data_IF_652208361771
#
_entry.id   IF_652208361771
#
_cell.length_a   1.000
_cell.length_b   1.000
_cell.length_c   1.000
_cell.angle_alpha   90.00
_cell.angle_beta   90.00
_cell.angle_gamma   90.00
#
_symmetry.space_group_name_H-M   'P 1'
#
loop_
_entity.id
_entity.type
_entity.pdbx_description
1 polymer ?
#
# COMPACT_ATOMS: atom_id res chain seq x y z
N UNK A 1 11.30 -17.03 -30.72
CA UNK A 1 10.83 -15.74 -29.09
C UNK A 1 10.06 -14.84 -30.02
N UNK A 2 9.09 -14.62 -29.34
CA UNK A 2 7.86 -13.55 -29.78
C UNK A 2 8.36 -12.67 -29.56
N UNK A 3 8.57 -11.46 -30.08
CA UNK A 3 8.19 -10.15 -29.98
C UNK A 3 7.18 -9.28 -29.02
N UNK A 4 7.31 -9.45 -27.64
CA UNK A 4 6.15 -8.60 -27.39
C UNK A 4 6.24 -7.06 -27.54
N UNK A 5 5.25 -6.89 -28.48
CA UNK A 5 5.06 -5.34 -28.58
C UNK A 5 4.72 -4.89 -27.24
N UNK A 6 4.91 -3.64 -26.70
CA UNK A 6 4.92 -3.06 -25.94
C UNK A 6 3.30 -2.57 -25.70
N UNK A 7 2.54 -2.74 -24.24
CA UNK A 7 1.29 -2.77 -23.97
C UNK A 7 1.14 -1.12 -24.24
N UNK A 8 0.06 -0.70 -25.13
CA UNK A 8 0.03 1.11 -25.07
C UNK A 8 -0.41 1.27 -23.76
N UNK A 9 0.38 2.22 -23.34
CA UNK A 9 -1.05 3.48 -21.73
C UNK A 9 -2.06 3.29 -21.69
N UNK A 10 -2.26 2.77 -20.54
CA UNK A 10 -3.63 2.75 -20.15
C UNK A 10 -4.59 4.38 -20.01
N UNK A 11 -3.67 5.19 -19.50
CA UNK A 11 -3.74 6.61 -19.41
C UNK A 11 -4.32 7.73 -20.56
N UNK A 12 -5.17 8.41 -20.72
CA UNK A 12 -6.03 9.24 -21.63
C UNK A 12 -6.06 10.39 -21.43
N UNK A 13 -6.16 11.19 -21.81
CA UNK A 13 -7.31 12.67 -21.75
C UNK A 13 -8.45 12.36 -21.22
N UNK A 14 -9.21 11.61 -21.19
CA UNK A 14 -10.22 11.20 -20.34
C UNK A 14 -10.47 10.60 -19.43
N UNK A 15 -8.96 9.11 -19.00
CA UNK A 15 -8.15 8.60 -17.67
C UNK A 15 -7.23 9.25 -17.73
N UNK A 16 -6.87 10.26 -16.86
CA UNK A 16 -5.53 10.63 -16.74
C UNK A 16 -4.87 9.61 -15.86
N UNK A 17 -5.95 9.20 -14.76
CA UNK A 17 -5.46 8.29 -13.68
C UNK A 17 -5.43 6.41 -14.02
N UNK A 18 -6.25 6.63 -15.06
CA UNK A 18 -6.19 4.94 -15.40
C UNK A 18 -5.08 3.94 -15.10
N UNK A 19 -5.44 2.85 -14.92
CA UNK A 19 -4.31 1.83 -14.35
C UNK A 19 -4.80 0.71 -14.87
N UNK A 20 -3.62 -0.52 -14.80
CA UNK A 20 -3.90 -1.83 -15.48
C UNK A 20 -4.17 -2.99 -13.84
N UNK A 21 -4.44 -3.73 -14.10
CA UNK A 21 -4.26 -4.85 -12.72
C UNK A 21 -3.43 -4.69 -12.50
N UNK A 22 -2.46 -4.99 -13.16
CA UNK A 22 -0.53 -5.29 -12.47
C UNK A 22 -0.12 -4.32 -11.69
N UNK A 23 -0.49 -2.45 -12.33
CA UNK A 23 -0.30 -1.66 -11.56
C UNK A 23 -0.81 -1.88 -10.03
N UNK A 24 -2.16 -1.87 -10.13
CA UNK A 24 -3.09 -2.06 -8.91
C UNK A 24 -2.84 -2.93 -8.11
N UNK A 25 -1.88 -4.26 -8.49
CA UNK A 25 -1.64 -5.13 -7.49
C UNK A 25 -0.21 -4.90 -7.01
N UNK A 26 0.72 -4.08 -7.66
CA UNK A 26 1.61 -3.91 -7.38
C UNK A 26 1.31 -2.20 -5.82
N UNK A 27 0.51 -1.72 -6.66
CA UNK A 27 0.06 -0.86 -5.42
C UNK A 27 -0.34 -1.03 -4.46
N UNK A 28 -1.54 -2.44 -4.25
CA UNK A 28 -1.97 -3.29 -2.99
C UNK A 28 -0.89 -3.53 -2.02
N UNK A 29 0.40 -4.14 -3.15
CA UNK A 29 1.57 -4.91 -2.64
C UNK A 29 2.33 -3.96 -1.87
N UNK A 30 2.08 -2.56 -2.25
CA UNK A 30 3.13 -1.38 -1.90
C UNK A 30 2.12 -0.59 -0.87
N UNK A 31 1.40 -0.84 -0.56
CA UNK A 31 0.26 -0.34 0.66
C UNK A 31 0.16 -1.32 1.53
N UNK A 32 0.60 -2.48 1.07
CA UNK A 32 0.20 -3.69 2.51
C UNK A 32 2.53 -3.31 2.83
N UNK A 33 2.98 -3.56 2.31
CA UNK A 33 4.60 -3.33 2.71
C UNK A 33 4.70 -1.67 3.85
N UNK A 34 3.86 -0.69 3.70
CA UNK A 34 4.41 0.40 4.19
C UNK A 34 3.32 0.26 5.27
N UNK A 35 2.12 -0.49 5.45
CA UNK A 35 1.52 -0.47 6.57
C UNK A 35 2.49 -1.41 7.67
N UNK A 36 3.13 -2.54 7.50
CA UNK A 36 3.91 -2.89 7.90
C UNK A 36 5.50 -2.48 8.67
N UNK A 37 5.60 -1.58 7.59
CA UNK A 37 6.86 -0.24 7.76
C UNK A 37 6.38 0.67 8.85
N UNK A 38 5.09 1.03 8.73
CA UNK A 38 4.46 2.22 9.58
C UNK A 38 4.10 1.29 11.06
N UNK A 39 3.14 0.38 11.09
CA UNK A 39 2.54 -0.20 12.37
C UNK A 39 3.70 -0.99 13.03
N UNK A 40 4.52 -1.84 12.43
CA UNK A 40 5.31 -2.46 13.68
C UNK A 40 6.49 -1.83 14.06
N UNK A 41 7.22 -0.85 13.54
CA UNK A 41 8.35 -0.49 14.16
C UNK A 41 6.95 1.37 15.78
N UNK A 42 6.09 1.34 14.99
CA UNK A 42 5.54 2.05 15.85
C UNK A 42 5.24 1.66 17.12
N UNK A 43 4.24 0.41 16.77
CA UNK A 43 3.85 -0.48 18.06
C UNK A 43 4.60 -1.13 19.03
N UNK A 44 6.18 -1.44 17.89
CA UNK A 44 7.55 -1.70 19.00
C UNK A 44 8.07 -0.55 19.97
N UNK A 45 8.06 0.58 19.80
CA UNK A 45 8.03 1.83 20.16
C UNK A 45 7.27 2.17 21.41
N UNK A 46 5.91 1.82 21.09
CA UNK A 46 4.91 2.23 21.82
C UNK A 46 4.95 1.02 23.35
N UNK A 47 5.42 0.05 22.97
CA UNK A 47 5.41 -1.04 23.99
C UNK A 47 6.74 -1.06 24.93
N UNK A 48 7.99 -0.56 24.17
CA UNK A 48 8.74 -0.08 25.35
C UNK A 48 8.35 1.24 26.20
N UNK A 49 7.39 2.15 25.74
CA UNK A 49 7.34 3.14 26.25
C UNK A 49 6.53 2.52 27.13
N UNK A 50 5.37 1.78 27.63
CA UNK A 50 4.63 1.73 27.95
C UNK A 50 5.07 0.45 28.86
N UNK A 51 6.45 -0.20 29.34
CA UNK A 51 6.93 -1.35 29.88
C UNK A 51 6.92 -0.88 31.18
N UNK A 52 6.56 -1.24 32.24
CA UNK A 52 7.28 -0.90 34.00
C UNK A 52 8.22 -1.32 33.65
N UNK A 53 9.20 -1.20 34.95
CA UNK A 53 10.81 -1.66 35.02
C UNK A 53 10.91 -3.26 35.95
N UNK A 54 9.58 -2.75 36.22
CA UNK A 54 9.24 -4.58 37.64
C UNK A 54 8.62 -5.87 36.38
N UNK A 55 8.68 -5.69 35.43
CA UNK A 55 8.64 -6.80 34.50
C UNK A 55 9.43 -7.34 33.27
N UNK A 56 10.97 -6.98 33.77
CA UNK A 56 12.29 -7.49 32.83
C UNK A 56 12.97 -6.44 32.43
N UNK A 57 13.76 -6.81 31.78
CA UNK A 57 14.56 -6.44 30.54
C UNK A 57 13.51 -5.30 29.28
N UNK A 58 13.61 -3.87 29.48
CA UNK A 58 12.68 -3.35 28.49
C UNK A 58 12.41 -3.42 27.40
N UNK A 59 13.54 -4.33 26.37
CA UNK A 59 13.95 -4.85 25.15
C UNK A 59 13.50 -6.27 24.82
N UNK A 60 12.36 -6.73 26.26
CA UNK A 60 12.03 -8.49 26.84
C UNK A 60 10.49 -8.71 25.66
N UNK A 61 9.57 -7.27 25.76
CA UNK A 61 8.46 -6.68 25.20
C UNK A 61 8.50 -6.54 23.90
N UNK A 62 9.39 -5.82 23.16
CA UNK A 62 9.41 -5.41 21.58
C UNK A 62 10.23 -6.72 21.01
N UNK A 63 11.10 -7.52 21.83
CA UNK A 63 11.26 -8.94 20.86
C UNK A 63 10.64 -9.63 21.10
N UNK A 64 9.93 -10.02 21.88
CA UNK A 64 8.76 -10.96 21.72
C UNK A 64 7.38 -10.52 20.66
N UNK A 65 7.39 -9.15 20.76
CA UNK A 65 6.33 -8.47 19.96
C UNK A 65 7.12 -8.84 18.40
N UNK A 66 8.07 -8.36 17.97
CA UNK A 66 9.24 -8.37 16.69
C UNK A 66 9.20 -10.00 16.06
N UNK A 67 9.73 -10.57 17.00
CA UNK A 67 9.81 -12.48 16.86
C UNK A 67 8.08 -12.92 16.09
N UNK A 68 6.89 -12.45 17.18
CA UNK A 68 6.05 -13.36 17.02
C UNK A 68 4.57 -12.94 16.74
N UNK A 69 5.05 -11.29 16.82
CA UNK A 69 3.49 -10.81 16.84
C UNK A 69 3.38 -9.79 15.44
N UNK A 70 5.13 -9.75 14.70
CA UNK A 70 5.07 -8.89 13.46
C UNK A 70 4.53 -9.81 12.72
N UNK A 71 5.61 -11.35 12.25
CA UNK A 71 4.79 -12.18 11.26
C UNK A 71 3.78 -12.46 11.36
N UNK A 72 2.44 -12.79 12.91
CA UNK A 72 1.52 -13.08 12.56
C UNK A 72 0.37 -11.98 11.97
N UNK A 73 0.63 -10.33 12.63
CA UNK A 73 0.44 -9.30 11.82
C UNK A 73 0.72 -9.22 10.17
N UNK A 74 1.92 -9.48 10.10
CA UNK A 74 2.37 -9.44 8.50
C UNK A 74 0.91 -10.49 7.63
N UNK A 75 0.84 -11.81 8.20
CA UNK A 75 0.04 -12.48 7.60
C UNK A 75 -1.31 -11.84 7.84
N UNK A 76 -1.64 -11.63 8.78
CA UNK A 76 -3.29 -10.73 8.67
C UNK A 76 -3.37 -9.85 8.03
N UNK A 77 -2.85 -8.89 7.62
CA UNK A 77 -2.29 -7.39 7.03
C UNK A 77 -2.55 -7.86 5.93
N UNK A 78 -2.30 -8.79 5.39
CA UNK A 78 -1.80 -9.27 4.19
C UNK A 78 -3.55 -9.97 3.69
N UNK A 79 -4.21 -10.90 4.52
CA UNK A 79 -5.50 -11.03 4.51
C UNK A 79 -6.55 -10.05 3.77
N UNK A 80 -6.58 -9.58 4.82
CA UNK A 80 -6.96 -7.83 4.86
C UNK A 80 -6.87 -7.11 3.83
N UNK A 81 -5.30 -7.24 3.19
CA UNK A 81 -5.25 -6.01 2.20
C UNK A 81 -5.83 -6.68 0.74
N UNK A 82 -6.16 -8.51 0.95
CA UNK A 82 -6.56 -9.46 -0.49
C UNK A 82 -8.02 -9.09 0.19
N UNK A 83 -8.52 -9.39 0.41
CA UNK A 83 -10.08 -8.75 0.86
C UNK A 83 -10.60 -7.58 0.76
N UNK A 84 -9.63 -6.48 0.58
CA UNK A 84 -9.80 -4.82 0.64
C UNK A 84 -9.32 -4.71 -0.57
N UNK A 85 -8.96 -5.71 -1.46
CA UNK A 85 -8.83 -5.07 -3.11
C UNK A 85 -9.95 -4.57 -4.22
N UNK A 86 -10.88 -5.55 -3.73
CA UNK A 86 -11.80 -5.09 -4.41
C UNK A 86 -12.92 -3.60 -4.13
N UNK A 87 -12.71 -3.34 -3.17
CA UNK A 87 -13.20 -2.03 -2.59
C UNK A 87 -12.70 -0.89 -3.48
N UNK A 88 -10.79 -0.96 -3.20
CA UNK A 88 -10.25 -0.20 -3.27
C UNK A 88 -9.94 -0.09 -4.79
N UNK A 89 -10.35 -1.39 -5.71
CA UNK A 89 -10.11 -1.32 -7.52
C UNK A 89 -11.12 -0.66 -7.89
N UNK A 90 -12.72 -0.29 -7.26
CA UNK A 90 -13.45 0.33 -7.59
C UNK A 90 -13.28 1.80 -7.18
N UNK A 91 -13.26 2.10 -6.38
CA UNK A 91 -12.48 3.83 -5.91
C UNK A 91 -11.60 3.86 -6.41
N UNK A 92 -10.31 3.30 -7.11
CA UNK A 92 -9.43 3.64 -7.79
C UNK A 92 -9.96 3.64 -9.35
N UNK A 93 -10.86 3.07 -9.81
CA UNK A 93 -11.73 3.14 -11.35
C UNK A 93 -12.70 4.27 -10.91
N UNK A 94 -13.68 4.51 -10.52
CA UNK A 94 -14.32 5.97 -10.16
C UNK A 94 -13.94 7.26 -9.93
N UNK A 95 -12.24 7.13 -9.84
CA UNK A 95 -11.36 8.15 -9.90
C UNK A 95 -10.66 8.56 -10.74
N UNK A 96 -10.44 7.57 -11.67
CA UNK A 96 -9.71 7.33 -12.70
C UNK A 96 -9.87 8.79 -13.65
N UNK A 97 -11.08 9.09 -13.86
CA UNK A 97 -11.32 10.65 -14.77
C UNK A 97 -10.72 11.79 -13.88
N UNK A 98 -10.63 12.15 -12.47
CA UNK A 98 -9.71 12.60 -12.15
C UNK A 98 -8.48 12.98 -11.89
N UNK A 99 -8.10 14.25 -12.66
CA UNK A 99 -6.43 14.08 -12.66
C UNK A 99 -5.39 14.22 -11.17
N UNK A 100 -6.71 15.09 -10.10
CA UNK A 100 -6.22 15.60 -9.01
C UNK A 100 -5.80 14.43 -8.22
N UNK A 101 -4.00 14.68 -8.02
CA UNK A 101 -3.71 13.55 -6.94
C UNK A 101 -4.06 13.63 -5.68
N UNK A 102 -4.55 14.79 -5.12
CA UNK A 102 -4.91 14.86 -3.76
C UNK A 102 -6.01 14.60 -3.60
N UNK A 103 -6.56 14.16 -4.69
CA UNK A 103 -8.63 13.74 -4.25
C UNK A 103 -8.36 12.04 -3.92
N UNK A 104 -7.25 11.55 -4.92
CA UNK A 104 -7.12 10.27 -4.97
C UNK A 104 -6.47 9.65 -3.35
N UNK A 105 -5.35 10.45 -3.15
CA UNK A 105 -4.53 10.45 -1.78
C UNK A 105 -5.74 10.37 -0.74
N UNK A 106 -6.69 11.24 -0.45
CA UNK A 106 -7.43 11.66 0.16
C UNK A 106 -8.94 10.49 0.71
N UNK A 107 -9.30 10.15 -0.50
CA UNK A 107 -10.02 8.79 -0.78
C UNK A 107 -9.35 8.01 -0.17
N UNK A 108 -8.46 6.79 -0.90
CA UNK A 108 -7.82 6.16 -0.25
C UNK A 108 -6.95 6.31 1.31
N UNK A 109 -6.72 7.31 1.58
CA UNK A 109 -6.54 7.26 2.71
C UNK A 109 -7.94 7.15 3.89
N UNK A 110 -9.26 8.03 3.65
CA UNK A 110 -10.28 7.53 3.98
C UNK A 110 -10.50 6.00 4.12
N UNK A 111 -10.54 5.35 2.87
CA UNK A 111 -10.45 3.78 2.62
C UNK A 111 -9.66 3.59 3.58
N UNK A 112 -8.48 3.51 3.72
CA UNK A 112 -7.33 3.24 5.34
C UNK A 112 -7.83 2.99 6.30
N UNK A 113 -8.42 4.33 6.79
CA UNK A 113 -9.03 5.00 7.29
C UNK A 113 -9.81 3.84 8.38
N UNK A 114 -11.09 3.50 7.18
CA UNK A 114 -12.50 2.82 7.60
C UNK A 114 -11.88 1.40 7.60
N UNK A 115 -10.98 0.24 6.73
CA UNK A 115 -10.62 -0.84 6.76
C UNK A 115 -10.04 -0.95 8.44
N UNK A 116 -9.13 0.12 8.99
CA UNK A 116 -8.60 -0.10 9.83
C UNK A 116 -9.22 -0.22 11.17
N UNK A 117 -10.42 0.81 10.86
CA UNK A 117 -11.66 1.02 11.98
C UNK A 117 -12.09 -0.40 12.32
N UNK A 118 -12.83 -0.62 10.91
CA UNK A 118 -13.08 -2.38 11.09
C UNK A 118 -12.52 -3.56 11.67
N UNK A 119 -11.02 -3.40 11.40
CA UNK A 119 -10.19 -4.68 11.92
C UNK A 119 -10.17 -4.32 13.42
N UNK A 120 -9.92 -3.22 13.70
CA UNK A 120 -9.95 -2.76 15.26
C UNK A 120 -11.73 -3.21 16.34
N UNK A 121 -12.28 -2.68 15.46
CA UNK A 121 -13.93 -3.29 16.41
C UNK A 121 -14.18 -4.85 15.78
N UNK A 122 -13.66 -5.31 14.64
CA UNK A 122 -13.91 -7.06 14.67
C UNK A 122 -13.21 -7.92 15.56
N UNK A 123 -11.63 -7.15 15.63
CA UNK A 123 -10.72 -7.65 17.11
C UNK A 123 -11.37 -7.50 18.10
N UNK A 124 -11.67 -6.31 18.56
CA UNK A 124 -12.13 -6.36 19.72
C UNK A 124 -13.83 -7.17 20.15
N UNK A 125 -14.47 -6.90 19.19
CA UNK A 125 -15.57 -7.64 19.27
C UNK A 125 -15.41 -9.26 19.40
N UNK A 126 -14.57 -9.36 19.20
CA UNK A 126 -13.76 -11.46 18.94
C UNK A 126 -13.32 -11.40 20.11
N UNK A 127 -12.98 -10.46 20.86
CA UNK A 127 -12.13 -10.65 22.23
C UNK A 127 -13.15 -10.60 23.27
N UNK A 128 -14.37 -10.36 23.36
CA UNK A 128 -15.65 -9.99 23.78
C UNK A 128 -15.32 -8.92 24.55
N UNK A 129 -14.38 -7.92 24.29
CA UNK A 129 -14.11 -6.51 24.83
C UNK A 129 -14.96 -5.13 24.47
N UNK A 130 -15.39 -4.38 25.06
CA UNK A 130 -16.31 -2.94 24.93
C UNK A 130 -15.79 -2.60 23.72
N UNK A 131 -16.50 -2.11 22.75
CA UNK A 131 -16.50 -0.82 21.90
C UNK A 131 -16.59 0.37 22.25
N UNK A 132 -15.30 0.91 22.75
CA UNK A 132 -15.64 2.68 23.31
C UNK A 132 -14.04 3.39 23.60
N UNK A 133 -13.42 2.07 24.63
CA UNK A 133 -12.16 2.68 24.59
C UNK A 133 -11.40 2.91 23.68
N UNK A 134 -10.65 3.88 23.49
CA UNK A 134 -9.76 3.98 22.54
C UNK A 134 -8.54 3.78 23.10
N UNK A 135 -8.25 2.50 22.61
CA UNK A 135 -6.62 2.25 23.34
C UNK A 135 -5.79 2.76 21.93
N UNK A 136 -5.08 3.06 22.60
CA UNK A 136 -3.10 3.70 21.73
C UNK A 136 -3.21 2.96 20.36
N UNK A 137 -3.53 1.09 20.59
CA UNK A 137 -2.80 0.46 19.70
C UNK A 137 -3.83 0.85 18.50
N UNK A 138 -4.99 0.74 19.20
CA UNK A 138 -6.08 1.27 17.65
C UNK A 138 -5.76 2.27 17.09
N UNK A 139 -5.43 3.55 17.57
CA UNK A 139 -5.15 4.68 17.07
C UNK A 139 -3.92 3.87 16.03
N UNK A 140 -2.82 3.64 16.33
CA UNK A 140 -1.51 3.31 15.41
C UNK A 140 -2.20 2.14 14.14
N UNK A 141 -2.91 1.62 14.59
CA UNK A 141 -3.72 0.17 13.08
C UNK A 141 -4.37 1.39 12.33
N UNK A 142 -4.93 2.30 12.85
CA UNK A 142 -5.84 3.04 12.15
C UNK A 142 -5.36 4.20 11.36
N UNK A 143 -4.40 4.82 12.01
CA UNK A 143 -3.35 5.86 11.66
C UNK A 143 -2.42 5.54 10.39
N UNK A 144 -1.54 3.78 10.82
CA UNK A 144 -0.76 3.45 9.68
C UNK A 144 -1.90 3.00 8.54
N UNK A 145 -2.41 2.69 8.73
CA UNK A 145 -3.61 2.10 7.05
C UNK A 145 -3.90 3.01 6.75
N UNK A 146 -4.75 4.37 7.38
CA UNK A 146 -4.72 5.51 6.33
C UNK A 146 -3.31 6.16 6.00
N UNK A 147 -2.37 6.26 6.43
CA UNK A 147 -1.31 6.39 5.66
C UNK A 147 -0.63 5.54 4.54
N UNK A 148 -0.42 4.12 4.95
CA UNK A 148 -0.06 3.26 4.09
C UNK A 148 -0.54 3.45 2.70
N UNK A 149 -1.97 2.96 2.44
CA UNK A 149 -2.32 3.21 1.12
C UNK A 149 -2.58 4.25 0.14
N UNK A 150 -2.47 6.02 0.40
CA UNK A 150 -2.19 6.82 -0.30
C UNK A 150 -0.33 6.49 -0.75
N UNK A 151 0.21 6.42 0.44
CA UNK A 151 1.48 5.98 0.08
C UNK A 151 1.89 4.77 -0.85
N UNK A 152 1.36 3.82 -0.70
CA UNK A 152 1.92 3.07 -2.22
C UNK A 152 1.39 3.31 -2.77
N UNK A 153 0.08 3.91 -3.17
CA UNK A 153 -0.52 4.28 -4.30
C UNK A 153 0.40 4.99 -5.47
N UNK A 154 0.52 6.52 -4.47
CA UNK A 154 1.74 6.89 -4.77
C UNK A 154 2.91 6.93 -5.15
N UNK A 155 3.97 5.99 -4.19
CA UNK A 155 5.10 5.29 -4.84
C UNK A 155 4.62 4.96 -6.57
N UNK A 156 3.72 3.57 -6.60
CA UNK A 156 3.49 3.31 -7.27
C UNK A 156 3.00 3.56 -8.98
N UNK A 157 2.10 4.47 -8.31
CA UNK A 157 2.03 6.05 -9.62
C UNK A 157 3.01 6.57 -10.07
N UNK A 158 4.30 6.80 -9.42
CA UNK A 158 5.13 7.79 -9.57
C UNK A 158 6.36 6.69 -10.30
N UNK A 159 6.21 5.80 -9.78
CA UNK A 159 7.34 4.99 -10.50
C UNK A 159 6.80 4.32 -11.76
N UNK A 160 5.26 4.48 -12.29
CA UNK A 160 4.80 3.94 -13.31
C UNK A 160 5.25 4.90 -14.57
N UNK A 161 4.81 6.34 -14.03
CA UNK A 161 5.17 7.25 -15.20
C UNK A 161 6.47 7.52 -15.52
N UNK A 162 7.39 7.15 -14.49
CA UNK A 162 8.99 7.06 -14.42
C UNK A 162 9.59 6.17 -15.68
N UNK A 163 8.37 4.56 -16.03
CA UNK A 163 8.84 4.17 -16.45
C UNK A 163 8.75 4.00 -17.87
N UNK A 164 6.98 4.82 -18.13
CA UNK A 164 6.68 5.19 -19.49
C UNK A 164 7.45 6.20 -20.10
N UNK A 165 7.35 7.40 -18.82
CA UNK A 165 8.83 8.33 -19.99
C UNK A 165 9.70 8.11 -20.23
N UNK A 166 10.11 6.56 -19.62
CA UNK A 166 11.75 6.21 -20.23
C UNK A 166 11.45 5.27 -21.21
N UNK A 167 10.96 4.95 -21.61
CA UNK A 167 10.28 4.15 -23.12
C UNK A 167 10.22 5.16 -23.93
N UNK A 168 9.33 6.49 -23.56
CA UNK A 168 9.18 7.45 -24.81
C UNK A 168 10.62 8.31 -24.84
N UNK A 169 11.63 8.03 -24.47
CA UNK A 169 12.60 8.71 -24.80
C UNK A 169 13.51 7.90 -25.16
N UNK A 170 13.81 6.50 -25.24
CA UNK A 170 14.12 5.69 -26.07
C UNK A 170 14.10 5.90 -27.21
N UNK A 171 15.14 6.17 -28.72
CA UNK A 171 14.95 5.97 -29.99
C UNK A 171 14.59 4.89 -30.03
N UNK A 172 13.06 4.64 -30.82
CA UNK A 172 13.60 2.88 -31.61
C UNK A 172 14.70 2.76 -32.17
N UNK A 173 15.46 1.91 -31.57
CA UNK A 173 16.60 1.06 -32.12
C UNK A 173 16.49 1.24 -33.59
N UNK A 174 16.83 2.07 -34.28
CA UNK A 174 16.30 2.36 -35.70
C UNK A 174 16.57 1.17 -36.53
N UNK A 175 15.72 0.32 -36.51
CA UNK A 175 15.64 -1.11 -37.02
C UNK A 175 16.11 -0.92 -39.01
N UNK A 176 16.00 0.54 -38.95
CA UNK A 176 16.25 1.25 -40.57
C UNK A 176 17.56 1.41 -40.53
N UNK A 177 18.33 2.05 -38.90
CA UNK A 177 19.69 2.02 -39.39
C UNK A 177 20.72 0.67 -39.90
N UNK A 178 20.45 -0.71 -38.97
CA UNK A 178 20.68 -1.93 -38.84
C UNK A 178 20.89 -2.12 -40.74
N UNK A 179 19.51 -1.92 -41.28
CA UNK A 179 19.38 -2.44 -42.76
C UNK A 179 20.24 -1.35 -43.63
N UNK A 180 20.16 -0.20 -43.23
CA UNK A 180 21.47 0.95 -43.73
C UNK A 180 22.67 0.37 -43.47
N UNK A 181 23.23 0.30 -42.64
CA UNK A 181 24.64 -1.20 -42.47
C UNK A 181 25.08 -1.59 -43.17
N UNK A 182 23.83 -2.77 -43.97
CA UNK A 182 23.74 -3.99 -44.70
C UNK A 182 24.39 -3.89 -46.05
N UNK A 183 24.08 -2.60 -46.22
CA UNK A 183 23.98 -2.76 -48.12
C UNK A 183 25.31 -2.31 -48.60
#
# INVERSE_FOLDING_TARGET
MSERTPDPSPRTDAEPMAFTADEFLRGAVAAWLWFNLLFDPTLAVVSVMSQSPQWGPWWSGAAMMLLYGAPIAFVVSGLVTLLSCGAAWIVGRMLSRRRSFVLHSACFALLGAAIGTLVVVGYTVAIGASVGEMNPIAVIAIGSSAAAVPLGWGWTVRRSVRIEAGRERRPSADVDAEYEDSL
#
